data_IF_366091913376
#
_entry.id   IF_366091913376
#
_cell.length_a   1.000
_cell.length_b   1.000
_cell.length_c   1.000
_cell.angle_alpha   90.00
_cell.angle_beta   90.00
_cell.angle_gamma   90.00
#
_symmetry.space_group_name_H-M   'P 1'
#
loop_
_entity.id
_entity.type
_entity.pdbx_description
1 polymer ?
#
# COMPACT_ATOMS: atom_id res chain seq x y z
N UNK A 1 -9.46 6.75 -21.82
CA UNK A 1 -10.16 6.41 -20.46
C UNK A 1 -9.63 6.26 -19.35
N UNK A 2 -9.29 7.27 -18.61
CA UNK A 2 -8.20 7.50 -17.06
C UNK A 2 -9.40 7.71 -16.80
N UNK A 3 -10.73 7.86 -16.53
CA UNK A 3 -11.53 8.12 -15.35
C UNK A 3 -12.26 7.58 -14.47
N UNK A 4 -12.25 6.66 -13.91
CA UNK A 4 -12.67 6.03 -13.01
C UNK A 4 -11.23 5.58 -11.90
N UNK A 5 -10.49 6.33 -12.12
CA UNK A 5 -9.20 6.29 -10.80
C UNK A 5 -9.82 7.73 -10.33
N UNK A 6 -9.24 7.54 -9.10
CA UNK A 6 -9.68 9.07 -8.19
C UNK A 6 -8.88 10.03 -8.98
N UNK A 7 -9.23 11.32 -8.32
CA UNK A 7 -8.23 12.14 -8.80
C UNK A 7 -7.29 12.84 -7.49
N UNK A 8 -6.65 12.49 -7.91
CA UNK A 8 -4.94 12.50 -7.06
C UNK A 8 -5.69 13.38 -5.46
N UNK A 9 -6.17 14.51 -5.67
CA UNK A 9 -6.82 15.37 -4.73
C UNK A 9 -7.79 14.74 -3.76
N UNK A 10 -8.13 13.72 -4.14
CA UNK A 10 -8.68 13.17 -3.20
C UNK A 10 -8.63 11.78 -2.39
N UNK A 11 -7.90 11.19 -2.89
CA UNK A 11 -7.62 9.93 -1.86
C UNK A 11 -6.22 11.21 -0.71
N UNK A 12 -6.18 11.99 -1.24
CA UNK A 12 -5.31 13.03 -0.22
C UNK A 12 -6.24 13.81 0.76
N UNK A 13 -7.73 13.63 0.48
CA UNK A 13 -8.65 14.01 1.48
C UNK A 13 -8.92 13.34 2.65
N UNK A 14 -8.71 11.71 2.53
CA UNK A 14 -8.74 11.05 3.75
C UNK A 14 -8.38 11.35 4.70
N UNK A 15 -9.08 11.54 6.16
CA UNK A 15 -8.73 11.35 7.29
C UNK A 15 -7.54 10.78 7.47
N UNK A 16 -6.33 11.03 7.78
CA UNK A 16 -4.93 10.30 8.50
C UNK A 16 -5.42 8.99 9.16
N UNK A 17 -6.51 8.68 9.87
CA UNK A 17 -6.60 7.81 10.85
C UNK A 17 -7.41 6.79 10.40
N UNK A 18 -8.62 7.01 8.99
CA UNK A 18 -9.01 6.19 8.04
C UNK A 18 -8.16 5.39 7.37
N UNK A 19 -6.93 6.39 6.37
CA UNK A 19 -5.56 5.53 6.02
C UNK A 19 -5.10 4.64 6.70
N UNK A 20 -4.60 5.20 8.02
CA UNK A 20 -4.01 4.26 9.49
C UNK A 20 -4.83 2.65 9.49
N UNK A 21 -5.97 2.71 9.61
CA UNK A 21 -6.65 2.16 9.48
C UNK A 21 -7.24 0.81 9.11
N UNK A 22 -6.91 1.69 7.26
CA UNK A 22 -6.83 1.20 6.24
C UNK A 22 -5.82 0.23 5.72
N UNK A 23 -4.73 1.08 6.16
CA UNK A 23 -3.48 0.15 6.11
C UNK A 23 -3.31 -1.02 6.92
N UNK A 24 -3.71 -0.89 8.18
CA UNK A 24 -3.92 -2.05 9.11
C UNK A 24 -4.67 -3.16 8.90
N UNK A 25 -5.84 -2.70 8.40
CA UNK A 25 -7.01 -3.31 7.80
C UNK A 25 -6.43 -4.55 6.55
N UNK A 26 -6.30 -3.49 6.09
CA UNK A 26 -5.54 -4.58 4.35
C UNK A 26 -4.52 -5.39 4.47
N UNK A 27 -3.06 -5.29 5.60
CA UNK A 27 -1.89 -5.56 5.43
C UNK A 27 -2.23 -7.32 6.04
N UNK A 28 -3.24 -6.72 7.40
CA UNK A 28 -4.04 -8.07 7.95
C UNK A 28 -4.88 -9.05 7.35
N UNK A 29 -5.51 -9.07 6.37
CA UNK A 29 -5.83 -9.91 5.13
C UNK A 29 -5.25 -11.15 5.10
N UNK A 30 -4.17 -11.33 4.88
CA UNK A 30 -3.87 -12.86 4.85
C UNK A 30 -3.22 -13.23 5.93
N UNK A 31 -3.02 -12.81 7.27
CA UNK A 31 -3.41 -13.61 8.33
C UNK A 31 -4.44 -14.34 8.53
N UNK A 32 -5.74 -13.48 7.83
CA UNK A 32 -6.80 -14.19 8.68
C UNK A 32 -7.57 -15.01 7.62
N UNK A 33 -6.90 -15.18 6.41
CA UNK A 33 -7.56 -16.36 5.55
C UNK A 33 -6.64 -17.67 5.78
N UNK A 34 -7.68 -18.77 6.51
CA UNK A 34 -6.93 -20.28 6.72
C UNK A 34 -6.85 -21.04 5.45
N UNK A 35 -7.60 -20.68 4.69
CA UNK A 35 -7.82 -21.52 3.69
C UNK A 35 -7.14 -21.41 2.23
N UNK A 36 -6.90 -22.34 1.52
CA UNK A 36 -6.60 -21.98 0.11
C UNK A 36 -7.33 -21.55 -0.79
N UNK A 37 -8.84 -22.07 -0.81
CA UNK A 37 -9.60 -21.28 -1.54
C UNK A 37 -10.25 -19.86 -0.98
N UNK A 38 -10.37 -19.77 0.15
CA UNK A 38 -10.34 -17.91 0.65
C UNK A 38 -9.21 -16.99 0.30
N UNK A 39 -7.73 -17.95 0.15
CA UNK A 39 -7.02 -17.00 -0.33
C UNK A 39 -6.84 -16.76 -1.84
N UNK A 40 -7.16 -17.93 -2.70
CA UNK A 40 -7.63 -17.61 -4.06
C UNK A 40 -8.71 -16.63 -4.50
N UNK A 41 -9.72 -17.05 -4.08
CA UNK A 41 -10.62 -16.08 -3.79
C UNK A 41 -10.45 -14.47 -4.08
N UNK A 42 -9.08 -14.02 -3.00
CA UNK A 42 -9.50 -12.37 -2.72
C UNK A 42 -8.06 -12.15 -2.96
N UNK A 43 -6.91 -13.17 -3.66
CA UNK A 43 -6.10 -13.00 -4.65
C UNK A 43 -6.39 -12.36 -6.35
N UNK A 44 -7.44 -13.69 -6.70
CA UNK A 44 -8.49 -13.31 -7.88
C UNK A 44 -8.93 -11.63 -8.00
N UNK A 45 -9.42 -11.35 -6.86
CA UNK A 45 -9.87 -10.30 -6.57
C UNK A 45 -8.72 -9.48 -6.88
N UNK A 46 -8.32 -9.06 -6.10
CA UNK A 46 -7.11 -8.36 -6.14
C UNK A 46 -6.57 -8.01 -7.72
N UNK A 47 -6.12 -9.04 -8.23
CA UNK A 47 -5.69 -9.23 -9.62
C UNK A 47 -6.75 -8.68 -10.62
N UNK A 48 -8.06 -8.92 -10.67
CA UNK A 48 -9.22 -8.08 -11.27
C UNK A 48 -9.28 -6.64 -10.93
N UNK A 49 -9.27 -6.45 -9.24
CA UNK A 49 -9.28 -4.76 -9.07
C UNK A 49 -8.04 -4.07 -9.87
N UNK A 50 -6.78 -4.61 -9.98
CA UNK A 50 -5.38 -4.23 -10.84
C UNK A 50 -5.70 -3.85 -12.32
N UNK A 51 -6.02 -5.23 -12.74
CA UNK A 51 -6.94 -5.06 -14.07
C UNK A 51 -7.97 -3.80 -14.59
N UNK A 52 -9.00 -3.51 -13.51
CA UNK A 52 -10.02 -2.35 -13.42
C UNK A 52 -9.49 -1.30 -13.08
N UNK A 53 -8.06 -0.93 -12.34
CA UNK A 53 -7.33 0.41 -12.26
C UNK A 53 -6.18 0.38 -13.40
N UNK A 54 -6.12 -0.33 -14.67
CA UNK A 54 -4.75 -0.47 -15.51
C UNK A 54 -3.92 -0.51 -14.77
N UNK A 55 -3.38 -0.56 -13.46
CA UNK A 55 -2.07 -1.25 -13.11
C UNK A 55 -1.67 -2.43 -13.09
N UNK A 56 -0.65 -2.48 -14.36
CA UNK A 56 -0.19 -3.43 -14.68
C UNK A 56 1.42 -4.11 -14.07
N UNK A 57 2.07 -2.94 -14.02
CA UNK A 57 3.25 -3.07 -13.38
C UNK A 57 3.49 -3.51 -12.14
N UNK A 58 2.15 -3.68 -11.26
CA UNK A 58 1.89 -4.62 -9.99
C UNK A 58 2.22 -6.12 -10.16
N UNK A 59 2.17 -6.69 -11.33
CA UNK A 59 2.07 -8.17 -11.45
C UNK A 59 3.28 -7.91 -11.77
N UNK A 60 4.18 -7.73 -11.64
CA UNK A 60 5.95 -7.84 -11.66
C UNK A 60 6.51 -7.81 -10.58
N UNK A 61 5.80 -7.81 -8.86
CA UNK A 61 5.88 -8.22 -7.88
C UNK A 61 5.60 -9.00 -7.54
N UNK A 62 4.52 -10.18 -7.66
CA UNK A 62 4.54 -11.59 -8.40
C UNK A 62 5.52 -12.21 -8.70
N UNK A 63 6.52 -12.04 -9.00
CA UNK A 63 7.92 -12.70 -9.01
C UNK A 63 8.53 -13.01 -8.02
N UNK A 64 8.03 -12.43 -6.91
CA UNK A 64 8.81 -12.67 -5.22
C UNK A 64 8.51 -14.04 -4.89
N UNK A 65 6.73 -13.90 -4.90
CA UNK A 65 6.26 -15.41 -4.40
C UNK A 65 6.62 -16.85 -5.67
N UNK A 66 6.60 -16.07 -6.60
CA UNK A 66 7.05 -17.37 -7.48
C UNK A 66 8.96 -17.90 -7.54
N UNK A 67 9.61 -16.95 -6.88
CA UNK A 67 10.90 -17.22 -6.97
C UNK A 67 11.08 -17.99 -5.35
N UNK A 68 10.00 -17.59 -4.73
CA UNK A 68 10.06 -18.35 -3.30
C UNK A 68 9.72 -19.76 -3.37
N UNK A 69 8.48 -20.34 -4.36
CA UNK A 69 7.71 -21.52 -4.53
C UNK A 69 9.70 -22.08 -5.05
N UNK A 70 9.88 -21.81 -6.10
CA UNK A 70 10.95 -22.16 -7.00
C UNK A 70 12.12 -22.72 -6.01
N UNK A 71 12.58 -21.66 -4.85
CA UNK A 71 13.56 -21.96 -4.07
C UNK A 71 13.23 -23.47 -3.04
N UNK A 72 11.83 -23.18 -2.49
CA UNK A 72 11.63 -24.33 -1.44
C UNK A 72 11.46 -25.35 -2.36
N UNK A 73 11.63 -25.60 -3.56
CA UNK A 73 11.52 -27.00 -4.62
C UNK A 73 12.83 -27.32 -4.35
N UNK A 74 14.37 -26.29 -4.32
CA UNK A 74 15.36 -26.63 -4.50
C UNK A 74 16.18 -27.94 -3.74
N UNK A 75 15.36 -28.10 -2.26
CA UNK A 75 15.59 -29.76 -1.91
C UNK A 75 15.24 -31.01 -2.36
N UNK A 76 14.22 -31.13 -3.51
CA UNK A 76 14.46 -31.97 -4.62
C UNK A 76 15.09 -32.49 -5.28
N UNK A 77 16.51 -31.63 -5.67
CA UNK A 77 17.84 -31.92 -6.43
C UNK A 77 18.38 -32.64 -5.71
N UNK A 78 18.79 -32.55 -4.59
CA UNK A 78 19.34 -33.45 -3.58
C UNK A 78 18.47 -34.85 -3.14
N UNK A 79 17.68 -34.87 -3.33
CA UNK A 79 16.92 -36.33 -3.50
C UNK A 79 15.57 -36.41 -1.93
N UNK A 80 15.49 -34.58 -0.87
CA UNK A 80 14.89 -34.29 0.14
C UNK A 80 13.28 -35.09 -0.65
N UNK A 81 12.95 -34.92 0.96
CA UNK A 81 11.28 -35.43 0.72
C UNK A 81 10.64 -33.52 0.95
N UNK A 82 9.76 -33.28 0.14
CA UNK A 82 9.38 -31.56 0.38
C UNK A 82 7.57 -31.50 0.45
N UNK A 83 7.39 -31.25 1.37
CA UNK A 83 5.68 -30.67 1.47
C UNK A 83 5.09 -29.76 0.29
N UNK A 84 4.56 -30.38 -0.53
CA UNK A 84 4.36 -29.51 -1.75
C UNK A 84 2.87 -28.76 -1.35
N UNK A 85 1.87 -29.44 -0.11
CA UNK A 85 0.91 -28.57 -0.30
C UNK A 85 1.39 -27.27 0.64
N UNK A 86 2.66 -27.21 1.78
CA UNK A 86 3.29 -26.41 2.79
C UNK A 86 3.72 -25.14 1.68
N UNK A 87 4.32 -25.67 0.89
CA UNK A 87 5.08 -24.62 -0.05
C UNK A 87 3.64 -23.87 -0.50
N UNK A 88 2.74 -24.58 -1.39
CA UNK A 88 2.04 -23.59 -2.31
C UNK A 88 1.12 -22.74 -1.47
N UNK A 89 0.43 -23.18 -0.22
CA UNK A 89 -0.41 -22.18 0.16
C UNK A 89 0.83 -21.49 0.86
N UNK A 90 1.60 -21.54 2.08
CA UNK A 90 2.52 -20.33 1.42
C UNK A 90 3.03 -19.37 0.62
N UNK A 91 3.16 -20.20 -0.47
CA UNK A 91 3.28 -19.18 -1.67
C UNK A 91 2.16 -18.32 -2.19
N UNK A 92 1.34 -19.18 -1.77
CA UNK A 92 -0.18 -18.19 -2.26
C UNK A 92 -0.46 -17.39 -0.63
N UNK A 93 -0.24 -17.53 -0.10
CA UNK A 93 -0.20 -16.45 1.15
C UNK A 93 0.78 -15.01 1.08
N UNK A 94 1.61 -15.86 0.50
CA UNK A 94 2.68 -14.14 0.28
C UNK A 94 2.51 -13.59 -0.95
N UNK A 95 2.32 -14.02 -2.08
CA UNK A 95 1.56 -13.89 -3.04
C UNK A 95 0.26 -13.12 -2.54
N UNK A 96 -0.68 -13.43 -1.72
CA UNK A 96 -1.80 -12.11 -1.30
C UNK A 96 -0.99 -11.13 -0.51
N UNK A 97 0.08 -11.27 0.32
CA UNK A 97 0.68 -10.05 0.91
C UNK A 97 1.03 -9.03 0.13
N UNK A 98 1.75 -9.50 -1.08
CA UNK A 98 1.86 -8.90 -2.14
C UNK A 98 1.77 -7.99 -2.59
N UNK A 99 0.20 -8.87 -2.98
CA UNK A 99 -0.99 -8.05 -4.02
C UNK A 99 -1.54 -7.09 -2.69
N UNK A 100 -2.28 -7.30 -0.98
CA UNK A 100 -2.72 -6.61 -0.35
C UNK A 100 -1.70 -4.97 -0.43
N UNK A 101 -0.19 -5.21 0.05
CA UNK A 101 0.71 -4.23 0.07
C UNK A 101 0.69 -3.38 -0.79
N UNK A 102 0.74 -3.77 -2.10
CA UNK A 102 0.55 -2.67 -3.48
C UNK A 102 -0.99 -2.57 -3.43
N UNK A 103 -1.57 -3.10 -3.29
CA UNK A 103 -3.15 -2.17 -3.23
C UNK A 103 -2.94 -1.33 -2.51
N UNK A 104 -2.53 -0.94 -1.55
CA UNK A 104 -2.47 -0.50 0.14
C UNK A 104 -1.75 0.66 -0.87
N UNK A 105 -0.30 0.30 -1.42
CA UNK A 105 0.39 1.89 -1.41
C UNK A 105 -0.16 2.58 -2.78
N UNK A 106 -1.23 2.40 -3.26
CA UNK A 106 -1.96 2.17 -4.78
C UNK A 106 -3.05 3.20 -4.42
N UNK A 107 -3.81 2.35 -3.28
CA UNK A 107 -5.10 4.00 -3.26
C UNK A 107 -4.72 4.60 -1.56
N UNK A 108 -3.82 4.49 -0.98
CA UNK A 108 -3.71 5.51 -0.05
C UNK A 108 -2.07 5.93 0.02
N UNK A 109 -1.83 7.00 0.49
CA UNK A 109 -0.34 7.62 0.22
C UNK A 109 0.16 7.35 1.87
N UNK A 110 1.29 6.67 2.01
CA UNK A 110 1.96 6.93 3.40
C UNK A 110 1.91 8.11 3.90
N UNK A 111 2.37 9.17 3.28
CA UNK A 111 2.31 10.82 3.53
C UNK A 111 1.15 11.14 4.55
N UNK A 112 0.11 10.70 3.92
CA UNK A 112 -1.28 11.42 4.56
C UNK A 112 -1.28 10.98 6.43
N UNK A 113 -0.24 10.00 6.83
CA UNK A 113 -0.33 9.38 8.25
C UNK A 113 0.83 10.31 9.11
N UNK A 114 1.56 11.14 8.28
CA UNK A 114 2.18 11.94 8.68
C UNK A 114 2.00 12.94 10.23
N UNK A 115 0.55 13.59 9.85
CA UNK A 115 -0.14 14.49 11.09
C UNK A 115 -0.42 12.87 12.43
N UNK A 116 -0.67 11.77 12.23
CA UNK A 116 -1.01 11.44 13.26
C UNK A 116 0.57 10.80 14.19
N UNK A 117 1.90 10.83 13.87
CA UNK A 117 2.59 10.92 14.12
C UNK A 117 3.24 11.83 15.26
N UNK A 118 2.65 12.71 15.23
CA UNK A 118 2.28 13.77 16.11
C UNK A 118 2.35 13.41 17.63
N UNK A 119 1.42 12.55 18.05
CA UNK A 119 0.56 12.18 18.56
C UNK A 119 2.20 11.05 19.75
N UNK A 120 2.77 10.89 19.23
CA UNK A 120 4.26 10.17 19.09
C UNK A 120 5.44 11.07 19.05
N UNK A 121 5.62 11.90 20.12
CA UNK A 121 6.83 13.13 19.23
C UNK A 121 7.79 12.28 19.01
N UNK A 122 8.55 11.60 19.77
CA UNK A 122 9.61 11.00 19.57
C UNK A 122 10.09 10.29 18.28
N UNK A 123 9.09 9.54 17.82
CA UNK A 123 9.04 8.72 16.69
C UNK A 123 8.49 9.81 15.54
N UNK A 124 7.92 10.65 16.07
CA UNK A 124 7.70 11.92 14.75
C UNK A 124 9.10 12.42 13.94
N UNK A 125 9.86 13.09 15.41
CA UNK A 125 10.89 13.64 14.46
C UNK A 125 11.91 12.91 13.84
N UNK A 126 11.76 11.54 14.41
CA UNK A 126 12.82 10.58 13.50
C UNK A 126 12.32 10.20 11.99
N UNK A 127 10.94 9.67 12.01
CA UNK A 127 10.51 9.25 11.16
C UNK A 127 9.68 10.02 9.90
N UNK A 128 9.63 11.70 10.53
CA UNK A 128 9.71 12.87 9.77
C UNK A 128 10.61 13.10 8.71
N UNK A 129 12.24 13.27 10.11
CA UNK A 129 12.91 13.56 8.81
C UNK A 129 13.18 12.31 8.19
N UNK A 130 13.33 11.24 8.29
CA UNK A 130 13.40 9.93 7.79
C UNK A 130 12.62 10.19 6.21
N UNK A 131 11.47 10.21 6.14
CA UNK A 131 10.49 10.26 4.78
C UNK A 131 10.65 11.57 4.30
N UNK A 132 11.04 12.77 4.89
CA UNK A 132 11.21 14.12 4.28
C UNK A 132 12.99 13.71 3.34
N UNK A 133 14.10 12.62 3.64
CA UNK A 133 14.98 12.62 3.27
C UNK A 133 15.62 11.58 2.31
N UNK A 134 14.59 10.45 2.55
CA UNK A 134 14.52 9.40 1.02
C UNK A 134 14.28 9.96 0.10
N UNK A 135 13.29 10.99 -0.34
CA UNK A 135 12.89 11.52 -1.75
C UNK A 135 14.44 12.21 -2.09
N UNK A 136 14.83 12.95 -1.17
CA UNK A 136 15.67 14.03 -1.93
C UNK A 136 17.34 13.12 -1.34
N UNK A 137 17.57 11.97 -0.78
CA UNK A 137 18.34 10.96 -1.03
C UNK A 137 18.44 10.40 -2.05
N UNK A 138 17.17 9.71 -2.93
CA UNK A 138 17.03 9.07 -4.08
C UNK A 138 17.52 9.61 -5.12
N UNK A 139 17.05 11.42 -5.11
CA UNK A 139 17.41 11.91 -6.58
C UNK A 139 18.94 12.13 -6.12
N UNK A 140 19.78 12.17 -5.63
CA UNK A 140 21.24 12.83 -5.04
C UNK A 140 22.14 11.30 -5.00
N UNK A 141 21.65 10.64 -4.65
CA UNK A 141 22.51 9.27 -4.52
C UNK A 141 23.05 8.92 -6.07
N UNK A 142 21.96 8.83 -7.26
CA UNK A 142 22.67 9.09 -8.60
C UNK A 142 23.25 9.78 -9.16
N UNK A 143 23.57 11.53 -8.55
CA UNK A 143 24.22 11.99 -9.33
C UNK A 143 25.44 11.96 -8.26
N UNK A 144 25.60 11.65 -7.02
CA UNK A 144 26.97 11.50 -6.21
C UNK A 144 27.56 10.53 -6.97
N UNK A 145 27.05 9.16 -7.03
CA UNK A 145 27.65 7.61 -7.82
C UNK A 145 28.29 8.60 -9.17
N UNK A 146 27.20 9.38 -10.18
CA UNK A 146 28.18 9.54 -11.65
C UNK A 146 29.05 10.51 -11.08
N UNK A 147 29.35 11.69 -10.32
CA UNK A 147 30.23 12.49 -10.11
C UNK A 147 31.43 12.37 -9.35
N UNK A 148 31.20 10.57 -8.61
CA UNK A 148 32.50 10.20 -7.98
C UNK A 148 33.30 8.84 -7.96
N UNK A 149 32.67 8.65 -9.49
CA UNK A 149 32.51 6.70 -9.37
C UNK A 149 33.74 6.17 -9.06
N UNK A 150 34.99 6.37 -8.75
CA UNK A 150 35.99 6.10 -8.32
C UNK A 150 36.25 6.20 -6.89
N UNK A 151 35.12 6.66 -5.87
CA UNK A 151 35.50 7.04 -4.39
C UNK A 151 35.16 5.42 -3.65
N UNK A 152 35.71 4.83 -2.64
CA UNK A 152 34.82 4.23 -1.98
C UNK A 152 33.38 4.63 -1.17
N UNK A 153 32.30 4.04 -0.63
CA UNK A 153 31.14 3.95 -0.84
C UNK A 153 30.89 4.75 0.33
N UNK A 154 31.62 4.92 1.69
CA UNK A 154 31.63 5.50 2.63
C UNK A 154 31.68 6.88 2.38
N UNK A 155 32.85 7.41 1.98
CA UNK A 155 32.98 8.99 1.63
C UNK A 155 31.87 9.39 0.44
N UNK A 156 30.90 8.79 -0.25
CA UNK A 156 29.99 9.10 -1.12
C UNK A 156 28.80 9.41 -0.17
N UNK A 157 28.55 8.51 0.69
CA UNK A 157 27.53 8.28 1.59
C UNK A 157 28.02 9.90 2.38
N UNK A 158 28.46 9.88 2.71
CA UNK A 158 29.05 11.41 3.84
C UNK A 158 29.12 12.47 2.85
N UNK A 159 29.06 12.84 1.75
CA UNK A 159 29.33 13.38 0.71
C UNK A 159 27.44 13.85 0.66
N UNK A 160 26.70 12.84 0.51
CA UNK A 160 25.43 12.73 0.24
C UNK A 160 24.89 12.93 1.50
N UNK A 161 25.16 12.98 3.07
CA UNK A 161 24.90 13.71 4.33
C UNK A 161 24.98 14.83 4.53
N UNK A 162 26.22 15.51 3.83
CA UNK A 162 26.58 16.73 3.63
C UNK A 162 25.35 17.36 2.74
N UNK A 163 25.31 17.06 1.52
CA UNK A 163 24.23 17.77 0.95
C UNK A 163 22.94 18.27 1.53
N UNK A 164 22.73 17.32 2.49
CA UNK A 164 21.16 17.05 3.39
C UNK A 164 21.13 17.91 4.64
N UNK A 165 22.43 18.53 5.34
CA UNK A 165 22.54 19.31 6.54
C UNK A 165 21.50 19.89 6.89
N UNK A 166 21.16 20.62 5.86
CA UNK A 166 19.79 20.75 6.39
C UNK A 166 18.07 20.57 7.28
N UNK A 167 18.71 21.24 8.19
CA UNK A 167 17.22 20.70 9.23
C UNK A 167 16.12 21.23 8.45
N UNK A 168 15.39 19.92 7.63
CA UNK A 168 14.14 19.93 6.71
C UNK A 168 13.08 20.12 7.74
N UNK A 169 12.47 21.37 8.54
CA UNK A 169 11.56 21.60 9.11
C UNK A 169 10.24 20.53 8.40
N UNK A 170 10.14 19.54 8.82
CA UNK A 170 8.88 18.79 8.22
C UNK A 170 8.07 19.41 9.28
N UNK A 171 7.46 20.10 9.54
CA UNK A 171 6.64 20.34 10.75
C UNK A 171 5.60 19.55 9.87
N UNK A 172 4.76 18.38 10.57
CA UNK A 172 3.93 17.94 10.28
C UNK A 172 2.43 18.50 9.74
N UNK A 173 1.64 18.32 8.54
CA UNK A 173 0.42 19.09 8.93
C UNK A 173 0.04 18.92 9.99
N UNK A 174 -1.20 20.17 10.71
CA UNK A 174 -1.90 19.95 11.93
C UNK A 174 -3.24 18.98 11.00
N UNK A 175 -3.10 18.44 12.58
CA UNK A 175 -4.33 17.07 11.86
C UNK A 175 -5.69 17.60 12.41
N UNK A 176 -6.45 17.20 10.52
CA UNK A 176 -7.57 18.51 10.75
C UNK A 176 -8.42 17.57 11.71
N UNK A 177 -9.34 18.34 12.19
CA UNK A 177 -10.33 17.75 12.93
C UNK A 177 -11.39 16.87 12.23
N UNK A 178 -11.67 15.76 13.19
CA UNK A 178 -12.64 14.46 12.70
C UNK A 178 -13.93 15.04 12.17
N UNK A 179 -14.18 14.66 10.89
CA UNK A 179 -15.39 14.97 10.90
C UNK A 179 -16.77 13.78 10.94
N UNK A 180 -18.13 13.96 10.61
CA UNK A 180 -18.93 12.80 11.00
C UNK A 180 -19.11 11.60 9.24
N UNK A 181 -18.73 12.05 8.60
CA UNK A 181 -18.57 11.79 7.13
C UNK A 181 -17.03 10.28 8.35
N UNK A 182 -15.89 11.36 8.54
CA UNK A 182 -14.69 10.76 8.73
C UNK A 182 -14.53 9.56 10.10
N UNK A 183 -15.49 9.51 10.57
CA UNK A 183 -16.01 8.85 11.82
C UNK A 183 -16.83 7.43 11.43
N UNK A 184 -17.80 7.87 10.34
CA UNK A 184 -18.18 6.96 9.53
C UNK A 184 -17.74 6.09 8.92
N UNK A 185 -16.95 6.37 8.04
CA UNK A 185 -15.88 5.62 7.21
C UNK A 185 -14.44 5.28 8.62
N UNK A 186 -14.42 5.92 9.16
CA UNK A 186 -13.68 4.81 10.11
C UNK A 186 -14.27 3.88 10.91
N UNK A 187 -15.18 3.73 11.19
CA UNK A 187 -16.55 2.77 11.41
C UNK A 187 -16.73 1.92 10.83
N UNK A 188 -16.74 1.93 9.37
CA UNK A 188 -16.87 1.03 8.41
C UNK A 188 -15.79 -0.09 8.37
N UNK A 189 -14.35 1.05 7.99
CA UNK A 189 -13.23 0.35 8.09
C UNK A 189 -13.15 -0.85 9.27
N UNK A 190 -13.17 -0.29 10.50
CA UNK A 190 -12.85 -1.40 11.78
C UNK A 190 -14.46 -2.40 11.77
N UNK A 191 -15.39 -1.81 11.42
CA UNK A 191 -16.21 -3.01 11.27
C UNK A 191 -15.90 -4.17 10.07
N UNK A 192 -15.48 -3.72 9.10
CA UNK A 192 -15.01 -4.72 8.11
C UNK A 192 -13.66 -5.71 8.39
N UNK A 193 -12.88 -4.73 8.97
CA UNK A 193 -11.49 -5.19 10.18
C UNK A 193 -12.12 -6.61 11.31
N UNK A 194 -12.89 -6.00 11.81
CA UNK A 194 -13.59 -7.04 13.18
C UNK A 194 -14.18 -7.91 12.18
N UNK A 195 -14.52 -8.07 10.71
CA UNK A 195 -15.15 -9.36 10.08
C UNK A 195 -14.23 -9.95 9.43
N UNK A 196 -12.80 -9.61 9.76
CA UNK A 196 -11.92 -10.56 9.05
C UNK A 196 -11.95 -11.80 9.88
N UNK A 197 -12.21 -11.46 11.25
CA UNK A 197 -12.57 -12.69 12.04
C UNK A 197 -13.35 -13.89 11.84
N UNK A 198 -14.46 -13.52 11.63
CA UNK A 198 -15.53 -14.04 10.82
C UNK A 198 -15.45 -14.89 9.54
N UNK A 199 -16.70 -15.86 9.51
CA UNK A 199 -16.56 -16.53 8.10
C UNK A 199 -17.12 -15.22 7.23
N UNK A 200 -17.26 -14.22 6.82
CA UNK A 200 -17.27 -13.06 5.97
C UNK A 200 -16.31 -12.20 5.68
N UNK A 201 -14.87 -13.15 6.25
CA UNK A 201 -13.14 -12.61 6.04
C UNK A 201 -13.35 -12.33 4.68
N UNK A 202 -13.61 -13.31 3.67
CA UNK A 202 -13.62 -13.08 2.18
C UNK A 202 -14.31 -11.51 1.59
N UNK A 203 -15.27 -11.83 1.94
CA UNK A 203 -16.33 -10.58 1.60
C UNK A 203 -15.33 -9.09 1.89
N UNK A 204 -15.42 -9.08 3.38
CA UNK A 204 -14.62 -8.07 4.32
C UNK A 204 -13.16 -7.99 3.47
N UNK A 205 -12.69 -8.79 3.02
CA UNK A 205 -11.17 -8.46 2.28
C UNK A 205 -11.49 -7.83 0.79
N UNK A 206 -12.37 -8.36 0.16
CA UNK A 206 -13.00 -7.66 -1.25
C UNK A 206 -13.40 -6.08 -0.94
N UNK A 207 -14.21 -6.30 -0.49
CA UNK A 207 -14.79 -4.68 0.07
C UNK A 207 -13.95 -3.66 0.24
N UNK A 208 -12.84 -4.09 1.33
CA UNK A 208 -11.75 -3.00 1.47
C UNK A 208 -11.41 -2.04 0.48
N UNK A 209 -10.72 -2.54 -0.31
CA UNK A 209 -10.04 -2.07 -1.47
C UNK A 209 -11.23 -0.88 -2.49
N UNK A 210 -12.45 -1.64 -2.54
CA UNK A 210 -13.80 -0.86 -2.99
C UNK A 210 -14.15 0.25 -2.07
N UNK A 211 -14.17 0.15 -0.90
CA UNK A 211 -14.62 1.34 0.05
C UNK A 211 -13.71 2.08 0.04
N UNK A 212 -12.62 2.22 -0.38
CA UNK A 212 -11.92 3.31 -0.59
C UNK A 212 -11.86 3.94 -1.91
N UNK A 213 -11.75 3.16 -2.84
CA UNK A 213 -12.85 3.30 -3.98
C UNK A 213 -13.66 4.23 -4.55
N UNK A 214 -15.39 3.47 -3.88
CA UNK A 214 -15.99 4.27 -4.04
C UNK A 214 -16.56 5.80 -2.82
N UNK A 215 -15.67 6.81 -2.86
CA UNK A 215 -16.09 8.26 -2.33
C UNK A 215 -16.32 8.90 -2.74
N UNK A 216 -17.28 9.43 -2.15
CA UNK A 216 -18.87 10.14 -2.49
C UNK A 216 -17.95 11.28 -4.16
N UNK A 217 -16.93 11.91 -4.17
CA UNK A 217 -16.28 12.25 -5.77
C UNK A 217 -16.25 11.48 -6.73
N UNK A 218 -15.89 10.94 -6.76
CA UNK A 218 -16.14 9.38 -7.54
C UNK A 218 -17.13 8.86 -8.03
N UNK A 219 -18.47 9.07 -7.49
CA UNK A 219 -19.91 8.93 -7.74
C UNK A 219 -20.60 10.56 -8.58
N UNK A 220 -20.18 11.76 -7.89
CA UNK A 220 -20.03 13.04 -8.17
C UNK A 220 -19.56 13.15 -9.62
N UNK A 221 -18.06 12.91 -10.18
CA UNK A 221 -17.79 12.91 -11.21
C UNK A 221 -18.68 12.48 -12.36
N UNK A 222 -18.58 11.16 -12.08
CA UNK A 222 -19.48 9.74 -12.77
C UNK A 222 -20.65 10.90 -13.39
N UNK A 223 -21.39 10.81 -12.16
CA UNK A 223 -22.67 11.94 -12.76
C UNK A 223 -22.45 13.05 -12.96
N UNK A 224 -21.76 13.46 -13.17
CA UNK A 224 -21.59 14.89 -13.94
C UNK A 224 -21.40 14.46 -15.15
N UNK A 225 -20.40 13.52 -15.53
CA UNK A 225 -20.17 13.19 -16.83
C UNK A 225 -21.14 12.33 -17.62
N UNK A 226 -22.02 11.95 -16.74
CA UNK A 226 -23.02 11.62 -17.72
C UNK A 226 -24.10 11.88 -17.57
N UNK A 227 -24.50 13.28 -16.76
CA UNK A 227 -25.23 14.48 -17.48
C UNK A 227 -25.00 15.36 -17.92
N UNK A 228 -23.62 15.39 -18.73
CA UNK A 228 -22.97 16.21 -19.64
C UNK A 228 -23.25 14.89 -21.39
N UNK A 229 -23.30 14.04 -20.88
CA UNK A 229 -23.65 13.26 -22.23
C UNK A 229 -24.80 12.93 -22.81
N UNK A 230 -26.02 13.20 -21.70
CA UNK A 230 -27.30 13.09 -21.57
C UNK A 230 -27.78 14.29 -22.46
N UNK A 231 -27.04 15.91 -22.50
CA UNK A 231 -27.03 16.80 -22.82
C UNK A 231 -26.15 16.92 -24.68
N UNK A 232 -25.79 16.14 -25.23
CA UNK A 232 -24.96 16.57 -26.81
C UNK A 232 -26.10 15.04 -27.64
#
# INVERSE_FOLDING_TARGET
MQWLIFSKAERERLHPLNVALFVVAMLSVPFFLQTHVSILFVLTGHLLFFTWIRQWDVLRYLTLPLIYIGMMYAPLLIGASVDSYGIWLTGLTVALFVTSSQLTFTLVRLEQMGPLFRMLPRLTRLTGMVLAIIPSLLRTWPEVKMSHAKQPVAEKMERVALYHLLPVEAVPSPLRRLTRSDLLIGLVIAGMYIALWSPVAVVSALMLPGLVMFSKGGIRDAYHHYRRRKFT
#
